data_IF_850765263423
#
_entry.id   IF_850765263423
#
_cell.length_a   1.000
_cell.length_b   1.000
_cell.length_c   1.000
_cell.angle_alpha   90.00
_cell.angle_beta   90.00
_cell.angle_gamma   90.00
#
_symmetry.space_group_name_H-M   'P 1'
#
loop_
_entity.id
_entity.type
_entity.pdbx_description
1 polymer ?
#
# COMPACT_ATOMS: atom_id res chain seq x y z
N UNK A 1 30.29 -20.61 31.52
CA UNK A 1 30.12 -21.34 29.76
C UNK A 1 28.40 -21.32 29.80
N UNK A 2 27.76 -21.43 31.03
CA UNK A 2 26.32 -21.42 30.74
C UNK A 2 25.59 -19.39 30.50
N UNK A 3 26.09 -18.51 31.11
CA UNK A 3 25.52 -17.52 30.86
C UNK A 3 25.58 -16.66 29.52
N UNK A 4 26.73 -17.43 28.73
CA UNK A 4 26.80 -16.98 27.38
C UNK A 4 26.20 -17.41 26.78
N UNK A 5 25.53 -18.78 26.67
CA UNK A 5 24.24 -19.34 25.62
C UNK A 5 22.79 -18.46 26.19
N UNK A 6 22.56 -17.97 27.12
CA UNK A 6 21.27 -17.34 27.70
C UNK A 6 21.48 -15.98 26.79
N UNK A 7 22.48 -15.08 26.80
CA UNK A 7 22.54 -13.82 26.48
C UNK A 7 22.56 -13.84 24.84
N UNK A 8 22.91 -15.06 24.68
CA UNK A 8 22.93 -14.99 22.75
C UNK A 8 21.34 -15.81 22.45
N UNK A 9 20.62 -16.28 22.96
CA UNK A 9 18.91 -16.50 23.09
C UNK A 9 18.36 -15.25 22.72
N UNK A 10 18.28 -14.93 23.90
CA UNK A 10 17.60 -13.76 24.23
C UNK A 10 17.57 -12.46 22.74
N UNK A 11 18.97 -12.22 22.12
CA UNK A 11 19.13 -11.12 21.43
C UNK A 11 18.40 -11.74 20.46
N UNK A 12 18.83 -12.69 19.93
CA UNK A 12 18.55 -13.21 18.79
C UNK A 12 16.75 -13.07 18.52
N UNK A 13 16.22 -14.11 19.46
CA UNK A 13 14.86 -13.39 20.10
C UNK A 13 14.62 -11.70 19.72
N UNK A 14 14.86 -11.18 20.51
CA UNK A 14 14.39 -9.92 20.35
C UNK A 14 14.68 -9.15 19.05
N UNK A 15 16.21 -9.61 18.17
CA UNK A 15 16.28 -9.28 16.89
C UNK A 15 15.21 -9.82 15.89
N UNK A 16 14.79 -10.99 15.97
CA UNK A 16 13.78 -11.81 15.14
C UNK A 16 12.16 -10.68 15.46
N UNK A 17 11.93 -10.60 16.76
CA UNK A 17 10.65 -10.09 16.76
C UNK A 17 10.64 -8.47 16.57
N UNK A 18 11.98 -7.81 16.42
CA UNK A 18 12.19 -6.55 15.99
C UNK A 18 11.77 -6.58 14.36
N UNK A 19 12.41 -7.93 13.81
CA UNK A 19 12.32 -7.78 12.42
C UNK A 19 11.26 -7.87 11.52
N UNK A 20 10.51 -8.63 11.87
CA UNK A 20 9.24 -9.27 11.83
C UNK A 20 8.15 -8.38 11.96
N UNK A 21 8.60 -7.49 12.69
CA UNK A 21 7.55 -5.98 13.24
C UNK A 21 7.91 -4.80 12.20
N UNK A 22 9.01 -4.86 11.78
CA UNK A 22 9.45 -3.60 10.96
C UNK A 22 9.04 -4.26 9.15
N UNK A 23 9.28 -5.61 9.23
CA UNK A 23 8.61 -6.02 7.64
C UNK A 23 7.00 -5.84 7.52
N UNK A 24 6.46 -6.35 8.36
CA UNK A 24 4.86 -6.38 8.56
C UNK A 24 4.51 -4.61 8.44
N UNK A 25 5.05 -3.79 9.17
CA UNK A 25 4.52 -2.43 9.17
C UNK A 25 5.38 -1.50 7.62
N UNK A 26 6.03 -2.32 7.10
CA UNK A 26 6.49 -1.92 5.92
C UNK A 26 5.76 -2.59 4.71
N UNK A 27 5.38 -3.63 4.75
CA UNK A 27 4.64 -4.34 3.74
C UNK A 27 3.23 -3.49 4.01
N UNK A 28 2.62 -3.82 5.02
CA UNK A 28 1.40 -3.32 5.63
C UNK A 28 0.71 -1.49 4.79
N UNK A 29 1.62 -1.05 5.06
CA UNK A 29 2.09 0.72 4.34
C UNK A 29 1.80 0.67 3.16
N UNK A 30 3.13 -0.19 2.86
CA UNK A 30 2.91 0.12 0.67
C UNK A 30 1.89 -0.72 0.29
N UNK A 31 1.22 -2.09 0.95
CA UNK A 31 0.35 -2.53 0.55
C UNK A 31 -1.09 -1.40 0.33
N UNK A 32 -1.38 -0.78 1.99
CA UNK A 32 -2.37 -0.52 2.53
C UNK A 32 -2.50 1.19 1.59
N UNK A 33 -1.06 1.49 0.61
CA UNK A 33 -0.80 2.73 0.33
C UNK A 33 -0.92 2.90 -1.00
N UNK A 34 -0.96 1.84 -1.73
CA UNK A 34 -1.01 1.32 -3.13
C UNK A 34 -2.67 1.05 -3.16
N UNK A 35 -3.24 0.48 -2.44
CA UNK A 35 -4.44 0.02 -2.51
C UNK A 35 -5.42 1.30 -2.16
N UNK A 36 -5.06 2.04 -0.93
CA UNK A 36 -6.02 3.18 -0.92
C UNK A 36 -5.40 4.07 -1.85
N UNK A 37 -4.72 4.27 -2.64
CA UNK A 37 -4.20 5.23 -3.99
C UNK A 37 -5.16 4.64 -4.79
N UNK A 38 -5.18 3.44 -5.39
CA UNK A 38 -6.33 2.80 -6.19
C UNK A 38 -7.63 3.26 -5.97
N UNK A 39 -8.19 3.11 -5.02
CA UNK A 39 -8.88 2.89 -4.94
C UNK A 39 -9.37 4.52 -5.17
N UNK A 40 -8.71 5.39 -4.25
CA UNK A 40 -9.19 6.97 -3.99
C UNK A 40 -8.80 7.36 -5.73
N UNK A 41 -8.00 6.75 -6.98
CA UNK A 41 -8.37 7.14 -8.11
C UNK A 41 -9.55 6.64 -8.53
N UNK A 42 -10.16 5.36 -7.90
CA UNK A 42 -11.55 4.89 -9.15
C UNK A 42 -12.69 5.87 -8.69
N UNK A 43 -12.52 6.22 -6.74
CA UNK A 43 -13.75 7.08 -6.68
C UNK A 43 -13.92 8.75 -7.17
N UNK A 44 -12.78 9.20 -7.37
CA UNK A 44 -12.11 10.33 -8.09
C UNK A 44 -12.58 10.38 -9.27
N UNK A 45 -12.25 9.05 -10.14
CA UNK A 45 -12.94 9.26 -11.75
C UNK A 45 -14.58 9.48 -11.65
N UNK A 46 -15.08 8.32 -10.76
CA UNK A 46 -16.89 8.16 -10.73
C UNK A 46 -17.21 9.49 -10.87
N UNK A 47 -16.42 10.58 -9.52
CA UNK A 47 -17.06 11.83 -9.38
C UNK A 47 -17.04 12.75 -10.59
N UNK A 48 -15.40 12.37 -10.98
CA UNK A 48 -15.72 13.56 -12.68
C UNK A 48 -16.53 12.70 -13.46
N UNK A 49 -17.10 11.98 -13.96
CA UNK A 49 -17.78 11.14 -14.33
C UNK A 49 -18.97 12.26 -14.37
N UNK A 50 -19.20 11.91 -13.13
CA UNK A 50 -20.69 12.53 -12.58
C UNK A 50 -21.07 14.13 -12.98
N UNK A 51 -19.64 14.59 -12.87
CA UNK A 51 -19.50 15.89 -13.14
C UNK A 51 -19.44 16.18 -14.55
N UNK A 52 -19.77 15.36 -15.40
CA UNK A 52 -19.26 15.48 -17.06
C UNK A 52 -17.93 15.71 -17.82
N UNK A 53 -17.40 15.63 -16.82
CA UNK A 53 -15.17 15.53 -16.91
C UNK A 53 -15.09 14.77 -18.17
N UNK A 54 -14.79 15.04 -19.18
CA UNK A 54 -14.56 14.30 -20.49
C UNK A 54 -13.42 13.18 -19.70
N UNK A 55 -13.69 11.70 -19.97
CA UNK A 55 -13.10 10.47 -20.20
C UNK A 55 -11.39 10.93 -20.68
N UNK A 56 -10.78 11.76 -21.35
CA UNK A 56 -9.48 12.14 -22.04
C UNK A 56 -9.23 12.92 -20.81
N UNK A 57 -9.65 13.88 -20.20
CA UNK A 57 -9.37 14.43 -19.02
C UNK A 57 -8.88 14.04 -17.98
N UNK A 58 -10.01 12.82 -17.78
CA UNK A 58 -9.79 12.15 -16.38
C UNK A 58 -8.39 10.75 -16.56
N UNK A 59 -8.45 10.81 -17.96
CA UNK A 59 -7.08 9.92 -18.14
C UNK A 59 -5.83 10.29 -18.14
N UNK A 60 -6.03 11.58 -18.62
CA UNK A 60 -4.38 12.66 -18.01
C UNK A 60 -4.25 12.92 -16.64
N UNK A 61 -5.25 12.80 -16.15
CA UNK A 61 -4.96 13.08 -14.58
C UNK A 61 -4.47 12.42 -13.32
N UNK A 62 -5.70 11.17 -13.93
CA UNK A 62 -5.68 9.79 -13.07
C UNK A 62 -4.48 9.02 -12.99
N UNK A 63 -4.14 8.45 -14.48
CA UNK A 63 -3.42 7.34 -14.91
C UNK A 63 -4.26 5.81 -14.92
N UNK A 64 -5.29 6.00 -15.01
CA UNK A 64 -6.29 4.95 -15.29
C UNK A 64 -6.35 5.29 -16.84
N UNK A 65 -6.48 4.05 -17.79
CA UNK A 65 -6.43 3.58 -18.93
C UNK A 65 -7.94 3.81 -19.46
N UNK A 66 -8.19 4.54 -19.91
CA UNK A 66 -9.63 4.91 -20.84
C UNK A 66 -11.19 3.41 -20.77
N UNK A 67 -10.23 2.24 -20.99
CA UNK A 67 -11.11 0.93 -20.77
C UNK A 67 -11.61 0.90 -19.25
N UNK A 68 -10.49 0.86 -17.88
CA UNK A 68 -10.62 1.29 -16.61
C UNK A 68 -11.63 2.28 -16.21
N UNK A 69 -11.66 3.30 -17.06
CA UNK A 69 -12.72 4.43 -16.48
C UNK A 69 -14.16 4.02 -17.31
N UNK A 70 -13.71 3.91 -18.63
CA UNK A 70 -15.51 3.37 -19.10
C UNK A 70 -16.35 1.49 -18.21
N UNK A 71 -15.32 1.51 -17.32
CA UNK A 71 -15.79 0.48 -16.52
C UNK A 71 -16.29 0.72 -15.28
N UNK A 72 -15.91 1.83 -14.50
CA UNK A 72 -16.31 2.41 -13.65
C UNK A 72 -17.92 2.73 -13.24
#
# INVERSE_FOLDING_TARGET
MCELMEKFGEKKLEEGRMEGRAEGRAEGREEGRIEGHREGMIDMARSLLTLNVPVEVIEKSSGLTRAEILAL
#
